data_IF_073006503485
#
_entry.id   IF_073006503485
#
_cell.length_a   1.000
_cell.length_b   1.000
_cell.length_c   1.000
_cell.angle_alpha   90.00
_cell.angle_beta   90.00
_cell.angle_gamma   90.00
#
_symmetry.space_group_name_H-M   'P 1'
#
loop_
_entity.id
_entity.type
_entity.pdbx_description
1 polymer ?
#
# COMPACT_ATOMS: atom_id res chain seq x y z
N UNK A 1 0.77 -4.40 7.52
CA UNK A 1 0.59 -3.16 7.93
C UNK A 1 -0.25 -3.22 9.35
N UNK A 2 0.12 -2.06 10.76
CA UNK A 2 -0.59 -2.32 11.71
C UNK A 2 -0.89 -0.63 12.34
N UNK A 3 -2.20 -0.52 13.35
CA UNK A 3 -2.57 0.78 13.52
C UNK A 3 -1.48 1.18 14.86
N UNK A 4 -1.34 2.32 14.94
CA UNK A 4 -0.29 2.87 15.53
C UNK A 4 -1.34 4.00 15.95
N UNK A 5 -1.24 4.50 17.26
CA UNK A 5 -1.54 5.88 17.56
C UNK A 5 -0.86 6.78 18.49
N UNK A 6 0.15 6.33 18.72
CA UNK A 6 1.05 7.22 20.07
C UNK A 6 2.76 7.05 19.60
N UNK A 7 3.10 7.65 20.23
CA UNK A 7 4.81 7.65 19.89
C UNK A 7 5.47 5.91 20.53
N UNK A 8 5.47 5.80 21.69
CA UNK A 8 5.70 4.02 22.22
C UNK A 8 4.95 3.00 21.06
N UNK A 9 4.20 3.13 20.76
CA UNK A 9 3.33 1.89 19.79
C UNK A 9 3.78 1.88 18.14
N UNK A 10 4.31 3.31 17.66
CA UNK A 10 5.08 3.69 16.62
C UNK A 10 6.62 2.65 17.02
N UNK A 11 7.16 3.05 17.61
CA UNK A 11 8.17 2.45 18.15
C UNK A 11 8.14 0.71 18.34
N UNK A 12 7.33 -0.22 18.69
CA UNK A 12 7.17 -1.07 18.91
C UNK A 12 6.91 -1.27 17.08
N UNK A 13 6.35 -0.74 16.64
CA UNK A 13 5.28 -1.50 15.10
C UNK A 13 6.61 -1.04 14.44
N UNK A 14 7.78 0.12 14.80
CA UNK A 14 9.40 0.06 13.62
C UNK A 14 10.26 -1.19 14.38
N UNK A 15 10.46 -1.43 15.67
CA UNK A 15 10.97 -2.96 15.79
C UNK A 15 10.71 -3.96 15.61
N UNK A 16 9.35 -4.38 15.27
CA UNK A 16 8.56 -5.49 14.72
C UNK A 16 9.02 -5.41 13.03
N UNK A 17 9.44 -4.31 11.97
CA UNK A 17 9.73 -4.17 10.69
C UNK A 17 8.43 -4.17 10.29
N UNK A 18 7.55 -3.05 11.01
CA UNK A 18 6.09 -3.51 10.15
C UNK A 18 6.36 -2.34 8.59
N UNK A 19 6.05 -2.43 7.67
CA UNK A 19 6.15 -2.06 6.55
C UNK A 19 5.58 -0.51 6.48
N UNK A 20 4.39 -0.87 7.15
CA UNK A 20 3.19 0.89 7.28
C UNK A 20 2.40 0.47 8.14
N UNK A 21 2.40 1.44 8.83
CA UNK A 21 1.81 1.93 10.25
C UNK A 21 0.17 2.94 9.50
N UNK A 22 -0.69 2.64 10.08
CA UNK A 22 -1.59 3.51 9.91
C UNK A 22 -2.15 4.27 11.10
N UNK A 23 -2.34 5.35 11.02
CA UNK A 23 -3.44 6.26 11.79
C UNK A 23 -4.50 6.36 11.26
N UNK A 24 -5.21 5.28 11.93
CA UNK A 24 -6.95 5.02 11.50
C UNK A 24 -7.45 6.11 12.29
N UNK A 25 -8.83 6.08 11.94
CA UNK A 25 -9.96 7.14 12.36
C UNK A 25 -10.50 6.06 14.01
N UNK A 26 -9.83 4.91 13.54
CA UNK A 26 -10.54 3.46 14.98
C UNK A 26 -9.73 4.30 16.54
N UNK A 27 -9.08 5.15 15.70
CA UNK A 27 -8.36 5.40 17.11
C UNK A 27 -9.27 6.71 17.75
N UNK A 28 -10.42 7.17 17.15
CA UNK A 28 -11.87 7.54 17.59
C UNK A 28 -12.15 6.85 19.20
N UNK A 29 -12.28 5.25 18.77
CA UNK A 29 -12.77 4.26 19.69
C UNK A 29 -11.95 4.04 20.59
N UNK A 30 -10.66 3.45 19.77
CA UNK A 30 -9.79 2.78 20.82
C UNK A 30 -8.96 3.71 21.51
N UNK A 31 -8.86 4.97 21.29
CA UNK A 31 -8.16 5.57 22.06
C UNK A 31 -8.94 6.90 22.70
N UNK A 32 -9.37 7.35 21.96
CA UNK A 32 -10.51 8.73 22.61
C UNK A 32 -11.64 8.26 23.07
N UNK A 33 -11.99 7.11 23.05
CA UNK A 33 -13.04 6.63 23.57
C UNK A 33 -14.63 7.27 23.36
N UNK A 34 -14.38 7.94 22.11
CA UNK A 34 -16.02 7.82 21.43
C UNK A 34 -16.51 6.50 20.98
N UNK A 35 -18.03 6.87 21.08
CA UNK A 35 -18.87 5.92 20.71
C UNK A 35 -18.68 5.14 19.17
N UNK A 36 -18.28 6.10 18.48
CA UNK A 36 -18.20 5.86 16.51
C UNK A 36 -16.91 6.28 16.68
N UNK A 37 -16.57 5.98 14.85
CA UNK A 37 -15.38 7.34 14.27
C UNK A 37 -15.60 8.51 13.76
N UNK A 38 -17.11 8.73 13.77
CA UNK A 38 -17.78 10.35 13.06
C UNK A 38 -17.36 11.23 13.95
N UNK A 39 -17.09 11.28 15.43
CA UNK A 39 -16.93 12.55 15.74
C UNK A 39 -15.11 12.65 15.70
N UNK A 40 -14.86 12.25 15.62
CA UNK A 40 -13.37 12.35 15.48
C UNK A 40 -13.06 13.59 14.57
N UNK A 41 -12.51 14.81 14.95
CA UNK A 41 -11.82 16.04 14.42
C UNK A 41 -10.43 15.32 13.62
N UNK A 42 -10.24 16.48 12.53
CA UNK A 42 -9.11 16.62 11.91
C UNK A 42 -7.23 17.10 12.45
N UNK A 43 -8.08 17.87 14.11
CA UNK A 43 -7.21 18.23 14.92
C UNK A 43 -6.60 17.12 15.51
N UNK A 44 -7.67 16.10 16.13
CA UNK A 44 -7.29 14.64 16.48
C UNK A 44 -6.14 14.27 16.14
N UNK A 45 -7.27 13.84 14.72
CA UNK A 45 -6.07 13.11 13.83
C UNK A 45 -4.55 13.32 13.79
N UNK A 46 -4.27 14.76 13.40
CA UNK A 46 -3.66 15.25 13.33
C UNK A 46 -1.95 15.14 14.55
N UNK A 47 -2.86 15.33 15.77
CA UNK A 47 -2.19 15.29 17.15
C UNK A 47 -1.65 13.84 17.04
N UNK A 48 -2.38 12.86 17.19
CA UNK A 48 -2.31 11.57 16.78
C UNK A 48 -0.89 11.03 15.78
N UNK A 49 -1.15 11.40 14.81
CA UNK A 49 -0.26 11.29 13.55
C UNK A 49 1.12 11.78 13.76
N UNK A 50 1.00 13.22 14.25
CA UNK A 50 2.24 13.46 14.78
C UNK A 50 3.07 12.81 15.73
N UNK A 51 2.32 12.31 16.87
CA UNK A 51 2.54 11.46 18.05
C UNK A 51 3.28 10.21 17.19
N UNK A 52 3.14 9.43 16.13
CA UNK A 52 3.08 8.40 15.63
C UNK A 52 4.70 8.88 14.95
N UNK A 53 4.31 10.02 14.15
CA UNK A 53 5.79 10.53 13.35
C UNK A 53 6.99 10.39 13.89
N UNK A 54 6.79 11.08 15.29
CA UNK A 54 8.25 10.65 16.36
C UNK A 54 8.68 9.89 16.80
N UNK A 55 7.97 8.76 16.83
CA UNK A 55 8.17 7.44 17.63
C UNK A 55 8.75 6.54 16.06
N UNK A 56 8.56 6.83 15.11
CA UNK A 56 9.11 6.06 13.75
C UNK A 56 10.54 6.69 13.43
N UNK A 57 11.78 6.24 13.22
CA UNK A 57 13.08 6.46 13.71
C UNK A 57 13.65 5.75 12.52
N UNK A 58 13.35 5.20 11.65
CA UNK A 58 13.61 4.11 10.53
C UNK A 58 14.49 5.07 9.72
N UNK A 59 16.09 5.37 9.81
CA UNK A 59 16.55 5.64 8.69
C UNK A 59 16.45 5.11 7.15
N UNK A 60 16.61 6.45 6.34
CA UNK A 60 16.91 6.46 4.97
C UNK A 60 17.80 5.22 4.73
N UNK A 61 16.93 3.88 4.25
CA UNK A 61 17.66 3.47 3.31
C UNK A 61 18.37 3.94 2.27
N UNK A 62 19.40 3.03 1.52
CA UNK A 62 19.90 3.32 0.47
C UNK A 62 18.82 3.38 -0.99
N UNK A 63 17.76 4.58 -1.72
CA UNK A 63 17.21 4.55 -2.61
C UNK A 63 18.17 3.66 -3.60
N UNK A 64 16.85 2.27 -3.98
CA UNK A 64 17.49 2.02 -5.15
C UNK A 64 16.98 2.49 -6.37
N UNK A 65 17.94 3.38 -7.72
CA UNK A 65 17.39 4.20 -8.60
C UNK A 65 16.57 3.98 -9.47
N UNK A 66 16.68 2.35 -9.24
CA UNK A 66 15.41 1.48 -10.12
C UNK A 66 14.08 1.55 -9.40
N UNK A 67 13.57 1.94 -8.42
CA UNK A 67 12.45 1.70 -7.38
C UNK A 67 11.76 2.52 -8.13
N UNK A 68 10.41 2.23 -8.15
CA UNK A 68 9.18 3.15 -8.83
C UNK A 68 8.21 3.45 -7.64
N UNK A 69 8.56 4.45 -7.05
CA UNK A 69 7.67 4.21 -5.50
C UNK A 69 6.14 5.02 -5.83
N UNK A 70 6.02 6.14 -7.42
CA UNK A 70 4.86 6.59 -7.58
C UNK A 70 4.62 6.09 -9.04
N UNK A 71 3.29 6.91 -9.32
CA UNK A 71 2.67 6.77 -10.77
C UNK A 71 3.61 7.48 -11.20
N UNK A 72 3.60 7.10 -12.37
CA UNK A 72 4.90 8.02 -13.56
C UNK A 72 6.36 7.78 -12.59
N UNK A 73 6.65 6.75 -11.90
CA UNK A 73 7.88 6.40 -11.75
C UNK A 73 8.63 7.82 -10.89
N UNK A 74 9.96 7.40 -10.12
CA UNK A 74 10.62 8.53 -9.26
C UNK A 74 10.49 9.81 -9.85
N UNK A 75 10.67 10.10 -10.44
CA UNK A 75 10.95 11.58 -11.55
C UNK A 75 9.12 12.01 -11.41
N UNK A 76 8.28 11.40 -11.96
CA UNK A 76 6.64 10.86 -12.33
C UNK A 76 6.78 11.78 -13.41
N UNK A 77 7.72 11.59 -14.61
CA UNK A 77 7.66 11.76 -16.02
C UNK A 77 7.37 10.26 -16.79
N UNK A 78 7.25 9.26 -16.16
CA UNK A 78 7.11 7.80 -17.11
C UNK A 78 7.94 7.18 -17.38
N UNK A 79 9.43 8.11 -17.60
CA UNK A 79 10.24 7.20 -18.02
C UNK A 79 11.26 6.45 -17.45
N UNK A 80 11.33 5.15 -17.54
CA UNK A 80 12.16 4.03 -17.23
C UNK A 80 13.43 4.36 -17.62
N UNK A 81 14.89 4.17 -16.69
CA UNK A 81 16.28 4.02 -17.12
C UNK A 81 16.29 2.44 -17.04
N UNK A 82 15.56 1.77 -17.20
CA UNK A 82 16.06 0.38 -17.29
C UNK A 82 16.80 -0.07 -19.07
N UNK A 83 17.54 -0.35 -19.21
CA UNK A 83 17.86 -0.58 -20.19
C UNK A 83 18.15 -2.44 -20.73
N UNK A 84 17.94 -2.94 -22.06
CA UNK A 84 17.84 -4.40 -22.30
C UNK A 84 16.24 -4.73 -21.99
N UNK A 85 15.17 -3.91 -22.22
CA UNK A 85 14.24 -4.14 -22.21
C UNK A 85 13.66 -4.69 -23.84
N UNK A 86 12.38 -5.85 -23.13
CA UNK A 86 12.53 -6.65 -24.25
C UNK A 86 11.95 -5.75 -25.38
N UNK A 87 11.73 -6.38 -26.68
CA UNK A 87 10.99 -5.51 -28.19
C UNK A 87 9.72 -6.53 -28.22
N UNK A 88 9.82 -7.32 -27.73
CA UNK A 88 8.25 -8.22 -27.89
C UNK A 88 7.46 -9.19 -26.70
N UNK A 89 6.90 -8.73 -25.88
CA UNK A 89 6.23 -9.55 -25.17
C UNK A 89 4.99 -10.50 -25.21
N UNK A 90 4.95 -11.75 -25.07
CA UNK A 90 3.84 -12.77 -25.06
C UNK A 90 3.26 -13.08 -23.57
N UNK A 91 2.42 -12.57 -23.34
CA UNK A 91 1.58 -12.96 -21.81
C UNK A 91 0.98 -14.64 -21.76
N UNK A 92 0.74 -15.68 -23.12
CA UNK A 92 0.48 -16.84 -23.11
C UNK A 92 1.68 -17.70 -23.31
N UNK A 93 2.74 -17.06 -23.42
CA UNK A 93 4.18 -18.37 -22.91
C UNK A 93 4.91 -18.41 -21.73
N UNK A 94 4.16 -19.01 -20.59
CA UNK A 94 5.13 -18.76 -19.38
C UNK A 94 6.39 -19.75 -19.38
N UNK A 95 7.47 -19.65 -18.65
CA UNK A 95 8.83 -20.46 -18.63
C UNK A 95 9.68 -20.25 -19.48
N UNK A 96 10.86 -20.65 -19.70
CA UNK A 96 12.18 -20.93 -20.00
C UNK A 96 12.51 -20.03 -21.89
N UNK A 97 10.70 -20.21 -22.33
CA UNK A 97 10.68 -20.04 -23.53
C UNK A 97 9.51 -18.83 -24.39
N UNK A 98 9.68 -18.50 -22.99
CA UNK A 98 8.48 -17.14 -23.13
C UNK A 98 9.65 -16.16 -22.03
N UNK A 99 8.74 -14.55 -22.32
CA UNK A 99 9.32 -13.37 -21.17
C UNK A 99 8.18 -12.87 -20.03
N UNK A 100 6.95 -13.78 -19.81
CA UNK A 100 6.58 -13.89 -18.45
C UNK A 100 6.97 -14.57 -17.07
N UNK A 101 7.59 -13.80 -16.72
CA UNK A 101 8.75 -13.99 -15.05
C UNK A 101 7.53 -15.24 -14.05
N UNK A 102 6.50 -14.40 -13.93
CA UNK A 102 5.67 -14.95 -13.04
C UNK A 102 3.81 -14.43 -13.17
N UNK A 103 2.92 -15.04 -12.87
CA UNK A 103 1.35 -14.10 -13.12
C UNK A 103 0.77 -14.50 -11.55
N UNK A 104 0.16 -13.58 -11.32
CA UNK A 104 -0.67 -13.97 -9.83
C UNK A 104 -1.97 -12.88 -10.12
N UNK A 105 -2.92 -13.87 -10.38
CA UNK A 105 -4.50 -13.33 -10.65
C UNK A 105 -4.89 -12.64 -9.24
N UNK A 106 -4.87 -12.40 -8.06
CA UNK A 106 -5.07 -12.27 -7.05
C UNK A 106 -4.12 -10.94 -6.67
N UNK A 107 -3.15 -10.05 -7.86
CA UNK A 107 -2.42 -8.71 -7.69
C UNK A 107 -3.42 -8.28 -9.33
N UNK A 108 -4.17 -8.57 -9.49
CA UNK A 108 -4.97 -8.10 -10.92
C UNK A 108 -6.08 -6.93 -10.60
N UNK A 109 -5.64 -6.17 -10.73
CA UNK A 109 -6.55 -4.87 -11.02
C UNK A 109 -6.31 -3.43 -11.20
N UNK A 110 -7.01 -2.53 -11.22
CA UNK A 110 -6.60 -1.11 -11.83
C UNK A 110 -5.78 -0.10 -11.52
N UNK A 111 -5.38 -0.27 -10.33
CA UNK A 111 -4.03 0.23 -9.19
C UNK A 111 -3.40 0.23 -10.07
N UNK A 112 -2.51 1.59 -10.50
CA UNK A 112 -0.65 1.24 -10.45
C UNK A 112 -0.44 0.99 -9.36
N UNK A 113 0.64 -0.65 -9.77
CA UNK A 113 1.46 -0.89 -8.67
C UNK A 113 2.83 0.15 -8.53
N UNK A 114 3.16 0.19 -7.26
CA UNK A 114 4.44 0.59 -6.84
C UNK A 114 5.12 -0.63 -6.62
N UNK A 115 6.90 -0.28 -6.91
CA UNK A 115 7.83 -1.05 -6.38
C UNK A 115 9.11 -0.13 -5.93
N UNK A 116 9.39 -0.83 -5.11
CA UNK A 116 9.91 -0.37 -3.76
C UNK A 116 10.93 -1.20 -3.01
N UNK A 117 11.87 -1.53 -2.50
CA UNK A 117 13.01 -2.38 -1.98
C UNK A 117 12.82 -3.66 -2.38
N UNK A 118 12.53 -4.45 -3.87
CA UNK A 118 12.04 -5.47 -4.11
C UNK A 118 10.76 -5.95 -3.92
N UNK A 119 10.19 -5.24 -3.35
CA UNK A 119 8.62 -5.74 -2.89
C UNK A 119 7.76 -4.66 -4.04
N UNK A 120 6.74 -5.68 -4.35
CA UNK A 120 5.49 -4.69 -5.19
C UNK A 120 3.81 -4.17 -4.15
N UNK A 121 4.04 -3.08 -4.20
CA UNK A 121 2.69 -2.90 -3.66
C UNK A 121 1.77 -2.59 -4.65
N UNK A 122 0.42 -2.74 -4.21
CA UNK A 122 -1.20 -2.66 -5.13
C UNK A 122 -2.42 -2.45 -4.78
N UNK A 123 -3.16 -2.11 -4.58
CA UNK A 123 -4.67 -1.97 -3.96
C UNK A 123 -5.90 -2.94 -5.27
N UNK A 124 -6.33 -3.46 -4.76
CA UNK A 124 -7.21 -4.65 -5.00
C UNK A 124 -8.37 -4.69 -4.44
N UNK A 125 -9.49 -5.30 -5.36
CA UNK A 125 -10.89 -5.73 -4.43
C UNK A 125 -10.42 -6.63 -3.93
N UNK A 126 -11.47 -6.89 -2.33
CA UNK A 126 -11.40 -7.84 -1.83
C UNK A 126 -12.55 -8.72 -2.08
N UNK A 127 -13.07 -10.00 -2.40
CA UNK A 127 -14.53 -10.75 -2.37
C UNK A 127 -15.11 -10.10 -3.26
N UNK A 128 -14.64 -9.77 -4.53
CA UNK A 128 -16.01 -8.60 -5.14
C UNK A 128 -16.94 -9.32 -5.45
N UNK A 129 -18.19 -8.95 -5.67
CA UNK A 129 -19.06 -9.50 -6.01
C UNK A 129 -20.50 -10.45 -4.42
N UNK A 130 -19.94 -10.29 -3.45
CA UNK A 130 -20.03 -10.93 -2.19
C UNK A 130 -20.45 -9.56 -1.47
N UNK A 131 -21.35 -10.55 -0.24
CA UNK A 131 -21.68 -9.69 0.92
C UNK A 131 -20.45 -8.95 1.86
N UNK A 132 -19.07 -9.40 1.28
CA UNK A 132 -18.04 -8.83 1.92
C UNK A 132 -17.05 -8.59 1.12
N UNK A 133 -17.71 -7.92 0.05
CA UNK A 133 -16.70 -6.99 -0.77
C UNK A 133 -16.15 -5.90 -0.45
N UNK A 134 -14.93 -5.63 -0.12
CA UNK A 134 -14.01 -4.51 0.27
C UNK A 134 -13.08 -4.30 -0.76
N UNK A 135 -12.35 -3.46 -0.24
CA UNK A 135 -10.36 -3.33 -0.90
C UNK A 135 -9.77 -3.53 0.61
N UNK A 136 -8.39 -4.07 -0.67
CA UNK A 136 -7.36 -4.51 0.13
C UNK A 136 -5.97 -4.38 -0.72
N UNK A 137 -5.00 -3.32 0.60
CA UNK A 137 -3.42 -3.51 0.05
C UNK A 137 -2.66 -4.81 -0.01
N UNK A 138 -1.89 -4.87 -1.27
CA UNK A 138 -1.57 -6.30 -1.10
C UNK A 138 0.09 -5.83 -1.54
N UNK A 139 1.08 -6.16 -0.51
CA UNK A 139 2.29 -7.02 -1.05
C UNK A 139 2.85 -8.10 -1.27
N UNK A 140 3.67 -7.84 -2.21
CA UNK A 140 4.29 -9.52 -2.61
C UNK A 140 5.50 -8.93 -3.04
N UNK A 141 6.22 -10.03 -3.21
CA UNK A 141 7.64 -10.19 -3.52
C UNK A 141 7.61 -9.70 -5.27
N UNK A 142 8.62 -9.10 -5.17
CA UNK A 142 8.46 -8.37 -7.12
C UNK A 142 8.95 -9.28 -7.61
N UNK A 143 9.77 -9.98 -7.56
CA UNK A 143 10.44 -10.95 -8.46
C UNK A 143 9.81 -12.23 -8.82
N UNK A 144 8.95 -12.80 -7.77
CA UNK A 144 8.14 -13.97 -7.85
C UNK A 144 6.63 -13.34 -7.81
N UNK A 145 6.09 -12.85 -7.14
CA UNK A 145 4.66 -12.69 -7.35
C UNK A 145 4.07 -12.92 -6.06
N UNK A 146 4.93 -13.50 -5.71
CA UNK A 146 4.52 -14.47 -4.38
C UNK A 146 3.80 -13.17 -3.30
N UNK A 147 2.49 -13.18 -2.59
CA UNK A 147 2.24 -12.57 -1.78
C UNK A 147 3.01 -12.53 -0.15
N UNK A 148 3.47 -11.58 0.31
CA UNK A 148 4.10 -11.21 1.95
C UNK A 148 2.96 -11.15 2.52
N UNK A 149 2.05 -9.76 2.44
CA UNK A 149 1.00 -9.72 3.16
C UNK A 149 0.13 -9.19 2.11
N UNK A 150 -1.26 -9.14 2.89
CA UNK A 150 -2.68 -8.40 2.53
C UNK A 150 -3.43 -7.87 3.70
N UNK A 151 -3.61 -6.38 3.63
CA UNK A 151 -4.27 -5.88 4.48
C UNK A 151 -5.90 -5.20 4.38
N UNK A 152 -6.54 -6.14 4.39
CA UNK A 152 -7.83 -5.55 3.97
C UNK A 152 -9.03 -4.57 4.60
N UNK A 153 -9.28 -3.79 3.92
CA UNK A 153 -10.36 -2.66 3.97
C UNK A 153 -12.17 -2.73 3.90
N UNK A 154 -12.85 -3.01 4.49
CA UNK A 154 -14.32 -3.04 4.35
C UNK A 154 -14.91 -1.14 3.70
N UNK A 155 -15.27 -2.00 2.87
CA UNK A 155 -16.36 -0.49 1.90
C UNK A 155 -17.47 -0.71 2.28
N UNK A 156 -18.03 0.14 3.27
CA UNK A 156 -19.03 0.16 4.18
C UNK A 156 -19.82 1.69 4.04
N UNK A 157 -21.05 1.90 3.05
CA UNK A 157 -21.69 3.18 3.41
C UNK A 157 -21.14 3.97 2.33
N UNK A 158 -20.17 3.69 1.03
CA UNK A 158 -19.31 4.69 -0.06
C UNK A 158 -20.04 4.89 -0.73
N UNK A 159 -20.78 6.06 -1.51
CA UNK A 159 -20.93 6.41 -3.01
C UNK A 159 -19.86 5.93 -3.78
N UNK A 160 -18.67 5.72 -3.72
CA UNK A 160 -17.61 4.84 -4.75
C UNK A 160 -18.59 3.79 -5.78
N UNK A 161 -18.27 3.88 -6.74
CA UNK A 161 -19.32 2.52 -7.05
C UNK A 161 -18.34 1.17 -7.41
N UNK A 162 -19.31 0.16 -7.07
CA UNK A 162 -18.09 -1.34 -6.76
C UNK A 162 -17.06 -1.54 -8.00
N UNK A 163 -17.38 -1.49 -9.21
CA UNK A 163 -16.61 -1.36 -9.93
C UNK A 163 -15.04 -0.05 -10.15
N UNK A 164 -15.06 0.84 -9.47
CA UNK A 164 -14.07 1.94 -9.03
C UNK A 164 -13.51 1.66 -7.47
N UNK A 165 -14.05 0.58 -6.44
CA UNK A 165 -12.93 0.11 -5.79
C UNK A 165 -11.63 -0.66 -6.24
N UNK A 166 -10.79 -0.77 -5.36
CA UNK A 166 -9.09 -0.66 -5.45
C UNK A 166 -8.72 -0.14 -6.90
N UNK A 167 -9.05 1.14 -7.24
CA UNK A 167 -8.55 2.16 -8.34
C UNK A 167 -7.43 3.32 -7.68
N UNK A 168 -7.71 3.26 -6.03
CA UNK A 168 -6.59 3.65 -5.42
C UNK A 168 -5.02 3.52 -6.09
N UNK A 169 -4.17 4.42 -5.78
CA UNK A 169 -3.01 3.94 -5.80
C UNK A 169 -1.70 4.06 -4.34
N UNK A 170 -1.11 2.98 -3.97
CA UNK A 170 0.05 3.12 -3.54
C UNK A 170 0.95 4.46 -3.61
N UNK A 171 1.54 4.76 -2.88
CA UNK A 171 2.66 5.91 -3.08
C UNK A 171 3.69 5.72 -2.20
N UNK A 172 4.77 5.28 -1.99
CA UNK A 172 6.47 4.96 -1.55
C UNK A 172 7.05 6.26 -1.35
N UNK A 173 7.39 6.24 -0.17
CA UNK A 173 8.33 7.42 0.43
C UNK A 173 10.25 6.60 0.55
N UNK A 174 11.32 6.65 -1.06
CA UNK A 174 12.06 5.99 -0.95
C UNK A 174 13.02 6.10 0.09
N UNK A 175 12.72 7.57 0.48
CA UNK A 175 13.51 7.60 1.61
C UNK A 175 13.48 7.19 2.77
N UNK A 176 12.02 6.92 3.54
CA UNK A 176 11.72 6.62 4.41
C UNK A 176 11.76 4.88 4.32
N UNK A 177 11.20 4.46 3.29
CA UNK A 177 10.80 3.16 2.94
C UNK A 177 9.09 3.06 3.08
N UNK A 178 8.44 3.89 3.74
CA UNK A 178 7.13 3.67 3.74
C UNK A 178 6.16 3.72 2.69
N UNK A 179 5.24 2.83 2.65
CA UNK A 179 4.07 3.04 1.79
C UNK A 179 2.90 3.51 2.48
N UNK A 180 2.46 4.22 1.64
CA UNK A 180 1.42 4.90 2.02
C UNK A 180 -0.15 4.82 0.49
N UNK A 181 -1.35 4.42 1.57
CA UNK A 181 -2.24 3.97 0.51
C UNK A 181 -3.65 4.91 1.24
N UNK A 182 -4.13 5.47 -0.07
CA UNK A 182 -5.43 5.90 0.79
C UNK A 182 -6.91 5.37 -0.49
N UNK A 183 -7.80 4.79 0.65
CA UNK A 183 -8.76 4.08 -0.09
C UNK A 183 -10.29 4.70 -0.27
N UNK A 184 -11.19 4.11 -1.31
CA UNK A 184 -12.77 4.59 -1.45
C UNK A 184 -13.02 4.75 -0.22
N UNK A 185 -13.33 4.44 1.15
CA UNK A 185 -13.69 4.95 2.88
C UNK A 185 -12.20 5.31 3.50
N UNK A 186 -11.36 6.09 2.90
CA UNK A 186 -10.00 6.60 3.52
C UNK A 186 -9.10 5.80 3.92
#
# INVERSE_FOLDING_TARGET
>A
MITAYDYPSAQVAEEAEVDVVLVGDSAAMTVLGYDSTLPVSMDEMLMLARAVRRGLRTQAAEIDPLDWPSWRGPEQNGISRETGIIDRWDPKAPGTTGNVLWRNDALGGISTPIVMRGKLYTVVRSEPGTSREGEKVVCADAATGKIIWESKNNVYLTDVPAERIGWACCAGDPTTGKVYAIGACG
#
